data_IF_932697874547
#
_entry.id   IF_932697874547
#
_cell.length_a   1.000
_cell.length_b   1.000
_cell.length_c   1.000
_cell.angle_alpha   90.00
_cell.angle_beta   90.00
_cell.angle_gamma   90.00
#
_symmetry.space_group_name_H-M   'P 1'
#
loop_
_entity.id
_entity.type
_entity.pdbx_description
1 polymer ?
#
# COMPACT_ATOMS: atom_id res chain seq x y z
N UNK A 1 -12.92 -0.75 -15.75
CA UNK A 1 -13.75 -1.88 -15.77
C UNK A 1 -14.74 -2.61 -14.49
N UNK A 2 -15.72 -3.47 -14.75
CA UNK A 2 -16.47 -3.60 -13.72
C UNK A 2 -16.13 -5.37 -13.49
N UNK A 3 -15.82 -5.21 -11.91
CA UNK A 3 -15.42 -6.30 -11.12
C UNK A 3 -16.25 -6.68 -10.20
N UNK A 4 -17.81 -7.51 -11.17
CA UNK A 4 -18.96 -7.85 -10.26
C UNK A 4 -17.86 -9.63 -10.78
N UNK A 5 -17.65 -10.10 -9.64
CA UNK A 5 -18.23 -11.60 -9.66
C UNK A 5 -16.76 -12.23 -8.99
N UNK A 6 -17.27 -13.30 -7.76
CA UNK A 6 -16.41 -13.98 -6.71
C UNK A 6 -15.36 -13.30 -6.10
N UNK A 7 -16.12 -13.69 -4.68
CA UNK A 7 -15.20 -13.79 -3.22
C UNK A 7 -14.14 -13.98 -3.55
N UNK A 8 -12.99 -13.09 -3.54
CA UNK A 8 -11.60 -13.28 -3.64
C UNK A 8 -11.43 -13.92 -2.25
N UNK A 9 -11.06 -14.75 -1.22
CA UNK A 9 -10.91 -14.72 -0.07
C UNK A 9 -9.82 -13.96 -0.39
N UNK A 10 -9.71 -13.10 0.43
CA UNK A 10 -8.53 -11.81 1.01
C UNK A 10 -7.48 -12.67 1.54
N UNK A 11 -6.54 -12.10 1.82
CA UNK A 11 -5.62 -12.68 2.82
C UNK A 11 -6.01 -12.95 4.18
N UNK A 12 -5.87 -14.23 4.90
CA UNK A 12 -5.87 -14.16 5.78
C UNK A 12 -5.76 -12.87 7.19
N UNK A 13 -4.21 -12.49 6.84
CA UNK A 13 -4.17 -11.32 7.55
C UNK A 13 -4.79 -10.00 7.03
N UNK A 14 -5.59 -10.12 6.12
CA UNK A 14 -6.75 -8.82 5.65
C UNK A 14 -5.85 -7.66 4.90
N UNK A 15 -4.71 -8.20 4.13
CA UNK A 15 -4.00 -6.96 3.55
C UNK A 15 -4.58 -6.16 2.67
N UNK A 16 -4.68 -5.14 2.56
CA UNK A 16 -5.69 -4.33 1.70
C UNK A 16 -5.35 -4.32 -0.13
N UNK A 17 -6.87 -4.19 -1.03
CA UNK A 17 -6.62 -3.91 -2.58
C UNK A 17 -7.29 -3.17 -2.94
N UNK A 18 -6.29 -2.50 -3.97
CA UNK A 18 -6.46 -1.35 -4.84
C UNK A 18 -8.25 -1.74 -4.89
N UNK A 19 -9.29 -1.01 -5.53
CA UNK A 19 -10.45 -0.95 -5.98
C UNK A 19 -10.49 0.48 -7.17
N UNK A 20 -9.64 0.82 -7.04
CA UNK A 20 -9.55 2.53 -7.95
C UNK A 20 -8.20 2.17 -9.05
N UNK A 21 -9.16 2.38 -10.15
CA UNK A 21 -8.10 2.87 -11.55
C UNK A 21 -8.47 4.53 -12.24
N UNK A 22 -7.39 5.05 -12.62
CA UNK A 22 -7.28 6.16 -13.31
C UNK A 22 -7.40 6.01 -14.36
N UNK A 23 -8.05 5.26 -15.27
CA UNK A 23 -8.35 4.99 -16.65
C UNK A 23 -9.58 6.03 -17.13
N UNK A 24 -9.44 7.51 -17.34
CA UNK A 24 -10.35 8.78 -17.85
C UNK A 24 -9.40 9.61 -18.74
N UNK A 25 -10.16 10.03 -19.70
CA UNK A 25 -10.02 11.35 -20.53
C UNK A 25 -9.86 12.16 -19.72
N UNK A 26 -8.91 12.87 -18.92
CA UNK A 26 -7.85 13.64 -18.07
C UNK A 26 -8.26 15.04 -19.30
N UNK A 27 -9.20 16.33 -18.59
CA UNK A 27 -9.17 17.38 -19.16
C UNK A 27 -7.89 18.39 -19.59
N UNK A 28 -6.87 18.37 -18.41
CA UNK A 28 -5.92 19.17 -18.39
C UNK A 28 -4.29 18.17 -18.88
N UNK A 29 -4.02 17.95 -20.08
CA UNK A 29 -3.25 16.94 -20.30
C UNK A 29 -1.83 18.10 -19.94
N UNK A 30 -1.48 18.86 -18.94
CA UNK A 30 -0.03 20.06 -18.87
C UNK A 30 0.43 19.29 -18.03
N UNK A 31 -0.22 18.81 -16.89
CA UNK A 31 -0.29 18.42 -15.42
C UNK A 31 -0.26 16.63 -15.12
N UNK A 32 0.50 16.55 -14.24
CA UNK A 32 -0.14 14.98 -13.68
C UNK A 32 -1.18 15.22 -12.71
N UNK A 33 -1.67 13.68 -12.67
CA UNK A 33 -2.70 13.49 -11.70
C UNK A 33 -2.48 12.84 -10.06
N UNK A 34 -2.75 14.15 -9.51
CA UNK A 34 -2.65 13.28 -7.77
C UNK A 34 -3.65 12.26 -7.99
N UNK A 35 -2.66 10.95 -7.57
CA UNK A 35 -3.41 9.56 -6.83
C UNK A 35 -2.93 8.83 -5.50
N UNK A 36 -3.78 8.44 -5.14
CA UNK A 36 -3.50 7.82 -3.78
C UNK A 36 -2.94 6.12 -3.89
N UNK A 37 -2.72 5.50 -4.83
CA UNK A 37 -1.78 4.68 -5.10
C UNK A 37 -0.36 4.56 -5.74
N UNK A 38 0.87 4.03 -5.20
CA UNK A 38 1.80 3.66 -5.74
C UNK A 38 1.94 2.66 -6.21
N UNK A 39 2.20 1.79 -7.79
CA UNK A 39 2.39 0.86 -8.54
C UNK A 39 3.51 0.43 -8.31
N UNK A 40 3.27 -1.10 -7.95
CA UNK A 40 4.87 -1.63 -8.05
C UNK A 40 5.49 -2.20 -8.91
N UNK A 41 4.49 -2.69 -10.25
CA UNK A 41 4.97 -2.64 -11.42
C UNK A 41 5.76 -1.34 -12.42
N UNK A 42 5.57 -0.80 -11.67
CA UNK A 42 5.75 1.18 -12.86
C UNK A 42 5.83 2.03 -11.94
N UNK A 43 6.89 2.74 -11.40
CA UNK A 43 6.91 3.61 -10.47
C UNK A 43 8.34 4.28 -11.26
N UNK A 44 8.07 5.66 -10.68
CA UNK A 44 9.79 6.52 -10.82
C UNK A 44 9.41 7.29 -9.82
N UNK A 45 10.75 7.77 -9.48
CA UNK A 45 11.08 8.88 -8.03
C UNK A 45 12.63 9.15 -8.48
N UNK A 46 12.93 10.15 -7.81
CA UNK A 46 13.99 10.45 -7.17
C UNK A 46 14.88 9.23 -6.62
N UNK A 47 16.29 8.78 -6.49
CA UNK A 47 17.07 8.01 -5.81
C UNK A 47 17.47 7.98 -4.48
N UNK A 48 16.69 9.13 -3.67
CA UNK A 48 17.26 9.72 -2.35
C UNK A 48 15.43 9.22 -1.79
N UNK A 49 14.49 8.65 -2.72
CA UNK A 49 13.17 8.00 -1.96
C UNK A 49 13.90 6.82 -1.51
N UNK A 50 14.69 5.64 -2.19
CA UNK A 50 15.38 4.37 -1.75
C UNK A 50 15.93 4.86 -0.28
N UNK A 51 16.64 5.48 -0.07
CA UNK A 51 17.11 5.56 1.04
C UNK A 51 17.28 6.45 2.38
N UNK A 52 15.60 7.18 1.91
CA UNK A 52 15.18 7.33 3.16
C UNK A 52 13.95 6.27 3.29
N UNK A 53 13.26 5.98 2.50
CA UNK A 53 12.71 4.44 2.66
C UNK A 53 12.86 3.52 1.85
N UNK A 54 13.84 2.66 2.35
CA UNK A 54 14.41 1.61 1.99
C UNK A 54 13.17 0.54 2.18
N UNK A 55 13.44 -0.62 0.96
CA UNK A 55 12.47 -1.85 0.85
C UNK A 55 12.82 -2.63 1.73
N UNK A 56 11.92 -3.17 2.56
CA UNK A 56 12.09 -4.36 4.00
C UNK A 56 12.64 -5.37 3.79
N UNK A 57 13.71 -5.49 3.82
CA UNK A 57 13.79 -7.23 3.30
C UNK A 57 13.35 -7.96 4.21
N UNK A 58 12.54 -7.75 5.18
CA UNK A 58 11.72 -8.82 6.80
C UNK A 58 10.32 -9.23 5.67
N UNK A 59 9.75 -9.01 4.35
CA UNK A 59 8.58 -9.02 4.18
C UNK A 59 8.96 -9.99 2.53
N UNK A 60 9.27 -11.62 2.77
CA UNK A 60 9.51 -12.28 1.82
C UNK A 60 7.95 -12.80 1.47
N UNK A 61 8.06 -13.30 0.14
CA UNK A 61 6.99 -13.65 -0.33
C UNK A 61 5.75 -12.75 -0.46
N UNK A 62 5.60 -11.44 -0.05
CA UNK A 62 4.79 -10.68 -0.19
C UNK A 62 4.25 -10.10 -1.42
N UNK A 63 2.76 -10.77 -1.72
CA UNK A 63 2.18 -10.41 -3.15
C UNK A 63 1.27 -9.44 -2.98
N UNK A 64 0.53 -9.56 -1.68
CA UNK A 64 -0.99 -8.80 -1.22
C UNK A 64 -0.16 -7.64 -0.27
N UNK A 65 -0.50 -6.05 -0.65
CA UNK A 65 -0.03 -5.48 0.71
C UNK A 65 1.09 -5.07 0.66
N UNK A 66 2.25 -5.20 0.03
CA UNK A 66 2.96 -4.73 -0.37
C UNK A 66 3.62 -3.13 -1.19
N UNK A 67 2.42 -3.19 -1.96
CA UNK A 67 2.02 -1.37 -2.75
C UNK A 67 1.81 -1.50 -1.12
N UNK A 68 0.71 -1.08 -0.54
CA UNK A 68 0.66 -0.27 0.52
C UNK A 68 1.30 -0.15 1.68
N UNK A 69 2.22 -1.07 2.00
CA UNK A 69 3.38 -1.07 3.03
C UNK A 69 4.16 -0.06 2.26
N UNK A 70 4.79 -0.29 1.18
CA UNK A 70 5.69 0.67 0.57
C UNK A 70 4.98 2.15 0.58
N UNK A 71 3.65 2.32 -0.05
CA UNK A 71 3.11 3.17 -0.27
C UNK A 71 2.51 4.28 1.14
N UNK A 72 2.62 3.25 2.34
CA UNK A 72 1.95 4.34 3.54
C UNK A 72 3.67 4.94 4.09
N UNK A 73 4.52 4.42 3.90
CA UNK A 73 6.14 4.56 4.40
C UNK A 73 6.11 5.90 3.62
N UNK A 74 6.20 5.75 2.39
CA UNK A 74 6.59 6.70 1.31
C UNK A 74 5.79 7.74 1.69
N UNK A 75 4.28 8.34 1.92
CA UNK A 75 3.32 8.93 1.58
C UNK A 75 3.47 9.33 2.97
N UNK A 76 3.72 8.64 4.71
CA UNK A 76 4.52 9.23 5.97
C UNK A 76 5.42 10.17 5.69
N UNK A 77 6.33 9.94 5.38
CA UNK A 77 7.91 10.53 4.84
C UNK A 77 7.73 11.67 3.98
N UNK A 78 6.24 11.91 3.45
CA UNK A 78 6.24 13.30 2.77
C UNK A 78 6.06 13.19 1.25
N UNK A 79 6.29 11.75 0.48
CA UNK A 79 6.47 11.99 -1.05
C UNK A 79 4.86 11.57 -1.32
N UNK A 80 4.44 12.32 -2.53
CA UNK A 80 2.93 11.83 -3.25
C UNK A 80 3.10 11.03 -4.49
N UNK A 81 1.62 10.90 -4.92
CA UNK A 81 1.98 9.76 -6.17
C UNK A 81 1.26 10.48 -6.84
N UNK A 82 1.51 10.08 -8.22
CA UNK A 82 1.49 10.41 -9.25
C UNK A 82 1.12 10.07 -10.32
N UNK A 83 0.02 9.89 -11.34
CA UNK A 83 0.05 9.34 -12.61
C UNK A 83 0.49 10.59 -13.77
N UNK A 84 1.01 10.09 -14.92
CA UNK A 84 0.73 10.36 -16.35
C UNK A 84 -0.83 10.98 -16.37
N UNK A 85 -1.25 11.88 -17.56
CA UNK A 85 -2.58 12.38 -17.51
C UNK A 85 -2.70 11.72 -18.93
N UNK A 86 -1.75 10.82 -19.10
CA UNK A 86 -2.16 10.02 -20.78
C UNK A 86 -1.56 8.70 -20.13
N UNK A 87 -2.71 7.77 -20.92
CA UNK A 87 -1.74 6.15 -21.23
C UNK A 87 -0.78 5.84 -21.17
N UNK A 88 0.53 5.71 -20.94
CA UNK A 88 1.91 5.32 -21.25
C UNK A 88 2.03 3.87 -21.43
N UNK A 89 1.66 2.94 -20.51
CA UNK A 89 1.54 2.01 -20.97
C UNK A 89 0.58 0.82 -20.40
N UNK A 90 0.45 -0.17 -20.79
CA UNK A 90 -0.70 -1.24 -20.82
C UNK A 90 0.14 -2.64 -19.82
N UNK A 91 -0.57 -3.19 -19.01
CA UNK A 91 -0.20 -4.20 -18.06
C UNK A 91 -1.22 -5.51 -18.39
N UNK A 92 -0.98 -6.70 -19.10
CA UNK A 92 -1.81 -7.43 -19.30
C UNK A 92 -1.97 -8.05 -18.22
N UNK A 93 -3.07 -7.73 -17.05
CA UNK A 93 -3.40 -8.62 -16.52
C UNK A 93 -4.26 -10.47 -17.02
N UNK A 94 -3.72 -11.30 -16.48
CA UNK A 94 -4.49 -12.34 -17.57
C UNK A 94 -4.54 -13.17 -16.03
N UNK A 95 -5.78 -13.83 -16.81
CA UNK A 95 -6.51 -15.20 -16.38
C UNK A 95 -5.84 -16.63 -17.55
N UNK A 96 -5.25 -16.18 -18.38
CA UNK A 96 -4.98 -16.95 -19.10
C UNK A 96 -3.19 -16.98 -19.52
N UNK A 97 -2.26 -16.26 -18.66
CA UNK A 97 -0.41 -16.24 -18.80
C UNK A 97 -0.80 -17.39 -18.19
N UNK A 98 0.08 -18.41 -18.54
CA UNK A 98 1.30 -19.64 -18.24
C UNK A 98 1.82 -19.12 -17.31
N UNK A 99 1.45 -18.20 -16.04
CA UNK A 99 2.47 -17.97 -15.05
C UNK A 99 3.05 -19.50 -14.99
N UNK A 100 4.49 -19.68 -14.40
CA UNK A 100 4.85 -20.92 -13.64
C UNK A 100 4.32 -20.66 -12.22
N UNK A 101 3.62 -21.61 -11.65
CA UNK A 101 2.49 -21.76 -11.16
C UNK A 101 3.83 -21.82 -9.92
N UNK A 102 3.69 -20.28 -9.25
CA UNK A 102 4.53 -20.88 -7.63
C UNK A 102 4.26 -21.48 -6.67
N UNK A 103 5.08 -22.42 -6.66
CA UNK A 103 4.69 -23.61 -5.74
C UNK A 103 4.40 -22.96 -4.19
N UNK A 104 3.10 -22.91 -4.02
CA UNK A 104 3.13 -22.20 -2.65
C UNK A 104 3.28 -23.94 -1.65
N UNK A 105 4.42 -24.00 -1.52
CA UNK A 105 4.48 -24.98 -0.10
C UNK A 105 4.04 -24.72 1.41
N UNK A 106 4.24 -25.11 2.44
CA UNK A 106 3.92 -25.02 3.86
C UNK A 106 4.68 -23.79 4.19
N UNK A 107 6.09 -23.89 3.92
CA UNK A 107 7.14 -22.64 4.22
C UNK A 107 7.11 -21.46 3.75
N UNK A 108 6.70 -21.13 2.45
CA UNK A 108 6.23 -20.01 1.42
C UNK A 108 4.78 -19.88 2.41
N UNK A 109 4.11 -20.25 2.75
CA UNK A 109 3.06 -19.54 3.36
C UNK A 109 3.20 -19.31 4.60
N UNK A 110 3.71 -19.77 5.33
CA UNK A 110 4.56 -19.55 6.97
C UNK A 110 5.32 -18.02 6.53
N UNK A 111 5.80 -18.21 5.59
CA UNK A 111 6.89 -16.44 5.23
C UNK A 111 6.28 -15.38 5.16
N UNK A 112 5.10 -15.89 4.06
CA UNK A 112 4.21 -15.02 3.73
C UNK A 112 2.91 -14.13 4.53
N UNK A 113 2.57 -15.65 5.76
CA UNK A 113 2.07 -15.11 6.85
C UNK A 113 2.54 -13.94 7.80
N UNK A 114 4.22 -14.63 8.26
CA UNK A 114 5.09 -13.80 8.94
C UNK A 114 5.11 -12.25 8.76
N UNK A 115 5.42 -11.92 7.09
CA UNK A 115 5.42 -10.79 6.45
C UNK A 115 4.23 -9.87 6.19
N UNK A 116 2.85 -10.48 6.21
CA UNK A 116 1.95 -9.93 6.13
C UNK A 116 1.18 -9.10 8.09
N UNK A 117 1.79 -10.18 8.47
CA UNK A 117 1.76 -9.74 10.39
C UNK A 117 2.54 -8.72 10.45
N UNK A 118 4.12 -8.66 10.06
CA UNK A 118 4.69 -7.87 10.13
C UNK A 118 4.27 -6.44 9.89
N UNK A 119 3.51 -5.87 8.53
CA UNK A 119 2.75 -4.96 7.92
C UNK A 119 1.90 -4.44 8.96
N UNK A 120 0.76 -5.73 9.07
CA UNK A 120 -0.26 -5.31 10.32
C UNK A 120 0.71 -4.89 11.47
N UNK A 121 1.70 -5.02 11.87
CA UNK A 121 1.94 -4.55 13.45
C UNK A 121 2.81 -3.40 12.87
N UNK A 122 3.34 -2.99 12.15
CA UNK A 122 4.07 -1.59 11.25
C UNK A 122 2.56 -0.86 11.58
N UNK A 123 1.10 -0.86 10.82
CA UNK A 123 0.10 -0.17 10.92
C UNK A 123 -0.69 -0.30 12.22
N UNK A 124 -0.47 -0.78 13.12
CA UNK A 124 -1.08 -1.12 14.77
C UNK A 124 -2.26 -1.91 14.43
N UNK A 125 -2.46 -2.59 13.25
CA UNK A 125 -3.61 -3.40 13.02
C UNK A 125 -3.34 -5.29 13.51
N UNK A 126 -1.97 -5.71 13.99
CA UNK A 126 -1.59 -6.90 14.22
C UNK A 126 -2.68 -7.86 15.45
N UNK A 127 -2.90 -7.29 16.43
CA UNK A 127 -3.78 -7.46 17.06
C UNK A 127 -5.24 -7.77 16.63
N UNK A 128 -5.78 -6.78 16.14
CA UNK A 128 -7.18 -6.70 15.19
C UNK A 128 -7.20 -7.69 14.43
N UNK A 129 -5.90 -7.98 13.64
CA UNK A 129 -6.21 -8.85 12.39
C UNK A 129 -5.89 -10.19 12.75
N UNK A 130 -5.07 -10.36 14.26
CA UNK A 130 -4.45 -11.44 14.40
C UNK A 130 -5.05 -11.99 15.86
N UNK A 131 -6.29 -12.57 16.68
CA UNK A 131 -6.73 -12.31 17.51
C UNK A 131 -6.14 -13.19 18.66
N UNK A 132 -5.71 -14.72 17.61
CA UNK A 132 -4.95 -15.86 18.54
C UNK A 132 -3.27 -15.45 18.87
N UNK A 133 -3.00 -14.99 20.13
CA UNK A 133 -2.12 -14.75 20.80
C UNK A 133 -0.58 -15.52 20.33
N UNK A 134 -0.51 -16.88 19.97
CA UNK A 134 0.47 -17.86 19.27
C UNK A 134 0.46 -17.50 18.10
N UNK A 135 -0.05 -16.81 17.07
CA UNK A 135 -0.30 -16.33 15.83
C UNK A 135 0.27 -15.22 15.62
N UNK A 136 0.18 -14.32 17.27
CA UNK A 136 0.54 -12.66 17.13
C UNK A 136 2.10 -12.96 16.84
N UNK A 137 2.68 -14.09 18.12
CA UNK A 137 4.23 -14.56 18.05
C UNK A 137 4.96 -14.92 16.75
N UNK A 138 4.23 -15.05 15.61
CA UNK A 138 4.29 -15.68 14.47
C UNK A 138 4.97 -14.48 13.58
N UNK A 139 4.24 -12.65 13.67
CA UNK A 139 4.90 -12.19 13.57
C UNK A 139 6.58 -11.93 12.78
N UNK A 140 6.68 -11.93 12.29
CA UNK A 140 8.26 -11.34 11.97
C UNK A 140 8.94 -10.13 12.37
N UNK A 141 8.92 -9.50 13.76
CA UNK A 141 9.19 -8.50 13.88
C UNK A 141 10.33 -7.55 13.91
N UNK A 142 11.34 -8.40 13.25
CA UNK A 142 13.13 -8.15 13.45
C UNK A 142 13.40 -6.89 12.57
N UNK A 143 13.84 -6.04 13.22
CA UNK A 143 14.66 -4.39 12.99
C UNK A 143 13.28 -3.58 12.08
N UNK A 144 12.27 -4.38 12.93
CA UNK A 144 10.42 -3.19 12.32
C UNK A 144 10.77 -1.76 12.45
N UNK A 145 11.83 -1.06 13.77
CA UNK A 145 12.56 0.23 13.38
C UNK A 145 13.21 0.50 12.55
N UNK A 146 14.03 0.09 11.88
CA UNK A 146 14.63 0.37 10.38
C UNK A 146 14.05 0.93 9.87
N UNK A 147 12.57 0.00 9.47
CA UNK A 147 11.78 0.88 8.48
C UNK A 147 10.39 0.97 8.95
N UNK A 148 10.18 2.22 9.52
CA UNK A 148 9.22 2.83 10.17
C UNK A 148 8.79 4.05 9.36
N UNK A 149 7.47 4.44 9.62
CA UNK A 149 6.53 5.23 8.97
C UNK A 149 7.16 6.64 9.16
N UNK A 150 7.27 7.23 8.60
CA UNK A 150 7.28 8.57 8.38
C UNK A 150 6.89 9.78 9.41
N UNK A 151 7.59 11.20 9.54
CA UNK A 151 7.44 12.12 10.25
C UNK A 151 5.95 13.53 9.84
N UNK A 152 6.32 13.28 8.39
CA UNK A 152 5.50 14.42 7.62
C UNK A 152 3.66 14.56 7.44
N UNK A 153 3.41 13.24 7.56
CA UNK A 153 1.70 13.01 7.62
C UNK A 153 1.75 11.78 8.47
N UNK A 154 0.14 11.65 9.33
CA UNK A 154 -0.02 10.17 9.91
C UNK A 154 -0.47 9.20 9.19
N UNK A 155 -0.31 7.75 9.98
CA UNK A 155 -0.83 6.86 9.28
C UNK A 155 -2.37 6.60 8.91
N UNK A 156 -3.24 7.84 9.54
CA UNK A 156 -4.66 7.62 9.80
C UNK A 156 -5.23 8.73 8.55
N UNK A 157 -4.10 10.11 8.08
CA UNK A 157 -4.18 10.43 7.00
C UNK A 157 -3.40 9.41 5.76
N UNK A 158 -3.03 9.06 5.60
CA UNK A 158 -2.78 7.69 4.75
C UNK A 158 -4.38 7.01 4.53
N UNK A 159 -4.61 6.64 5.39
CA UNK A 159 -6.22 5.43 5.25
C UNK A 159 -7.31 6.58 4.32
N UNK A 160 -7.39 7.76 5.47
CA UNK A 160 -8.31 8.96 4.39
C UNK A 160 -7.84 8.73 3.12
N UNK A 161 -6.84 9.42 2.73
CA UNK A 161 -6.36 10.10 1.39
C UNK A 161 -6.62 8.67 0.79
N UNK A 162 -6.35 7.30 0.78
CA UNK A 162 -6.25 6.34 0.04
C UNK A 162 -7.81 5.49 0.02
N UNK A 163 -8.71 6.55 0.80
CA UNK A 163 -10.19 5.98 0.79
C UNK A 163 -10.49 4.54 1.16
N UNK A 164 -9.39 3.73 2.80
CA UNK A 164 -9.57 2.65 2.97
C UNK A 164 -9.87 2.74 4.22
N UNK A 165 -10.77 1.90 4.88
CA UNK A 165 -11.42 1.79 6.22
C UNK A 165 -10.46 0.56 6.57
N UNK A 166 -8.95 0.90 7.75
CA UNK A 166 -7.99 -0.41 7.63
C UNK A 166 -9.00 -1.34 8.60
N UNK A 167 -9.89 -1.40 9.54
CA UNK A 167 -10.33 -2.11 10.21
C UNK A 167 -12.09 -2.93 9.44
N UNK A 168 -12.51 -2.64 8.64
CA UNK A 168 -13.41 -2.89 8.10
C UNK A 168 -13.16 -3.64 6.89
N UNK A 169 -12.19 -3.04 6.32
CA UNK A 169 -11.41 -2.86 4.64
C UNK A 169 -12.97 -2.54 4.16
N UNK A 170 -13.75 -1.55 4.10
CA UNK A 170 -14.24 -1.03 3.08
C UNK A 170 -13.86 -0.10 2.84
N UNK A 171 -13.84 0.24 1.09
CA UNK A 171 -13.15 1.00 -0.30
C UNK A 171 -14.21 2.04 -0.39
N UNK A 172 -13.55 3.43 -0.74
CA UNK A 172 -14.21 4.35 -1.20
C UNK A 172 -14.07 3.93 -2.92
N UNK A 173 -14.85 3.97 -3.43
CA UNK A 173 -15.25 4.33 -4.97
C UNK A 173 -15.14 5.59 -5.18
N UNK A 174 -13.95 6.25 -6.51
CA UNK A 174 -14.75 7.42 -6.87
C UNK A 174 -15.14 7.51 -7.94
N UNK A 175 -15.43 8.77 -8.24
CA UNK A 175 -16.14 8.99 -9.62
C UNK A 175 -15.26 9.19 -10.83
N UNK A 176 -15.54 8.84 -11.86
CA UNK A 176 -14.39 8.68 -13.21
C UNK A 176 -13.94 10.45 -13.12
N UNK A 177 -15.08 11.49 -12.99
CA UNK A 177 -15.03 12.68 -12.76
C UNK A 177 -13.87 13.05 -12.14
N UNK A 178 -13.88 12.58 -10.94
CA UNK A 178 -12.43 13.12 -9.94
C UNK A 178 -11.57 12.96 -11.00
N UNK A 179 -10.53 11.84 -11.67
CA UNK A 179 -9.57 11.67 -12.40
C UNK A 179 -9.54 12.53 -13.60
N UNK A 180 -10.49 13.04 -14.06
CA UNK A 180 -10.24 13.76 -14.90
C UNK A 180 -10.65 15.30 -14.91
N UNK A 181 -10.74 15.92 -13.48
CA UNK A 181 -10.17 17.11 -13.09
C UNK A 181 -9.01 17.46 -12.58
N UNK A 182 -8.18 16.06 -12.61
CA UNK A 182 -6.59 16.58 -11.70
C UNK A 182 -6.47 15.63 -10.57
N UNK A 183 -7.70 14.56 -9.99
CA UNK A 183 -7.48 13.72 -9.49
C UNK A 183 -7.18 14.01 -8.00
N UNK A 184 -6.39 13.63 -7.02
CA UNK A 184 -7.28 14.08 -5.06
C UNK A 184 -6.65 15.29 -5.08
N UNK A 185 -7.13 16.29 -3.63
CA UNK A 185 -6.41 16.95 -3.01
C UNK A 185 -5.19 16.49 -1.98
N UNK A 186 -3.86 17.10 -2.56
CA UNK A 186 -2.78 16.92 -1.60
C UNK A 186 -2.95 17.56 -0.38
N UNK A 187 -2.67 16.77 0.73
CA UNK A 187 -2.47 16.54 2.21
C UNK A 187 -1.31 17.54 2.36
N UNK A 188 -1.34 18.84 2.94
CA UNK A 188 0.07 19.57 3.78
C UNK A 188 0.63 18.93 4.23
N UNK A 189 1.72 18.86 4.63
CA UNK A 189 2.78 18.39 5.85
C UNK A 189 2.42 18.76 6.98
N UNK A 190 1.68 19.03 8.38
CA UNK A 190 1.37 18.98 9.56
C UNK A 190 2.09 18.75 10.73
N UNK A 191 3.35 19.42 10.36
CA UNK A 191 4.59 19.03 12.00
C UNK A 191 4.64 17.71 12.07
N UNK A 192 5.76 17.35 12.35
CA UNK A 192 6.00 16.24 12.80
C UNK A 192 5.11 15.40 13.54
N UNK A 193 4.95 14.11 13.56
CA UNK A 193 4.48 12.62 13.61
C UNK A 193 5.27 11.79 14.36
N UNK A 194 4.95 11.21 15.49
CA UNK A 194 5.86 10.41 16.36
C UNK A 194 4.59 9.12 15.82
N UNK A 195 5.67 8.02 15.28
CA UNK A 195 5.34 6.86 14.66
C UNK A 195 4.23 6.27 16.07
N UNK A 196 2.96 6.08 15.55
CA UNK A 196 1.82 5.44 16.47
C UNK A 196 2.39 3.77 17.48
N UNK A 197 3.29 2.94 16.12
CA UNK A 197 3.39 2.22 17.09
C UNK A 197 4.62 2.04 17.60
N UNK A 198 5.51 2.54 17.50
CA UNK A 198 7.34 2.55 17.21
C UNK A 198 7.73 3.75 18.25
N UNK A 199 6.56 4.65 18.43
CA UNK A 199 7.17 5.77 18.89
C UNK A 199 8.23 6.71 19.17
N UNK A 200 8.72 6.54 17.56
CA UNK A 200 9.99 7.10 17.01
C UNK A 200 9.94 8.38 16.25
N UNK A 201 10.49 9.54 15.85
CA UNK A 201 9.98 10.15 14.70
C UNK A 201 10.86 9.83 14.12
N UNK A 202 10.41 9.68 12.95
CA UNK A 202 11.85 9.36 11.67
C UNK A 202 12.92 10.47 11.69
N UNK A 203 14.36 9.90 11.24
CA UNK A 203 15.44 10.46 11.37
C UNK A 203 15.68 11.29 10.09
#
# INVERSE_FOLDING_TARGET
MNHNSTTQKGSENRMPRNANGCYVLVKDLSKPILVPFWGGGFAFSEGKLLKEVPLDPNTPWLFHGEEFHFASRAWTHGYDFYSPPYDVMFHRYANKAKRGRMQYNTEVASLRDASEKRINALWGLLELRTPDPERIQKANLVDLDKYPLGDKRTLQQFWKFVGINPTTLQVTVWKESLWASGGLERVPWNSPHVDPVLKKIAS
#
